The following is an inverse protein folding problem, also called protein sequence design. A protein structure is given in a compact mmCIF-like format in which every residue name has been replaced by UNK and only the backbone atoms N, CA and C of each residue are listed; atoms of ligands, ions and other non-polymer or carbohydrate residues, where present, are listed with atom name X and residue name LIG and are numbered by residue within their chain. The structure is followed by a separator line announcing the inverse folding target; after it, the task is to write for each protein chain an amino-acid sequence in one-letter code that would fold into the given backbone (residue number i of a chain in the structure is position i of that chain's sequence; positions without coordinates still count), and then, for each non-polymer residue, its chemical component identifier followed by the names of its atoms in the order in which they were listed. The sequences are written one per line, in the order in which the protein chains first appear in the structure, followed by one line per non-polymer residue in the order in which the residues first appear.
data_IF_908795144461
#
_entry.id   IF_908795144461
#
_cell.length_a   1.000
_cell.length_b   1.000
_cell.length_c   1.000
_cell.angle_alpha   90.00
_cell.angle_beta   90.00
_cell.angle_gamma   90.00
#
_symmetry.space_group_name_H-M   'P 1'
#
loop_
_entity.id
_entity.type
_entity.pdbx_description
1 polymer ?
#
# COMPACT_ATOMS: atom_id res chain seq x y z
N UNK A 1 -4.25 -23.10 -10.17
CA UNK A 1 -2.88 -23.67 -9.50
C UNK A 1 -1.61 -22.79 -9.86
N UNK A 2 -1.08 -21.48 -9.13
CA UNK A 2 -0.50 -21.81 -7.54
C UNK A 2 -1.38 -20.91 -7.60
N UNK A 3 -2.01 -20.27 -5.80
CA UNK A 3 -1.71 -20.00 -4.92
C UNK A 3 -0.90 -19.27 -4.35
N UNK A 4 -1.85 -18.06 -3.97
CA UNK A 4 -1.86 -17.10 -3.10
C UNK A 4 -2.01 -16.93 -1.65
N UNK A 5 -0.76 -17.50 -0.95
CA UNK A 5 -1.55 -17.62 0.61
C UNK A 5 -2.46 -16.47 1.46
N UNK A 6 -3.30 -16.99 1.72
CA UNK A 6 -4.16 -16.00 2.86
C UNK A 6 -3.63 -16.40 4.03
N UNK A 7 -2.87 -15.47 4.51
CA UNK A 7 -2.99 -15.30 6.17
C UNK A 7 -4.15 -14.89 7.34
N UNK A 8 -5.05 -15.91 7.16
CA UNK A 8 -5.78 -15.81 8.25
C UNK A 8 -5.74 -16.53 9.55
N UNK A 9 -4.69 -16.23 10.47
CA UNK A 9 -4.18 -16.65 11.58
C UNK A 9 -5.10 -16.47 12.69
N UNK A 10 -5.77 -18.06 12.86
CA UNK A 10 -6.63 -18.39 14.43
C UNK A 10 -5.68 -18.89 14.93
N UNK A 11 -5.41 -18.73 16.51
CA UNK A 11 -5.24 -19.40 17.08
C UNK A 11 -4.95 -19.27 18.66
N UNK A 12 -6.38 -20.40 19.26
CA UNK A 12 -6.62 -19.99 20.43
C UNK A 12 -6.05 -20.74 21.83
N UNK A 13 -5.85 -20.00 22.47
CA UNK A 13 -5.19 -20.94 24.09
C UNK A 13 -4.50 -21.63 24.52
N UNK A 14 -3.46 -21.58 25.43
CA UNK A 14 -3.75 -20.90 27.06
C UNK A 14 -2.53 -21.22 28.00
N UNK A 15 -1.74 -20.97 28.77
CA UNK A 15 -2.38 -20.06 29.81
C UNK A 15 -2.08 -19.14 30.69
N UNK A 16 -2.75 -19.09 32.03
CA UNK A 16 -2.30 -17.45 32.46
C UNK A 16 -1.57 -17.47 33.61
N UNK A 17 -0.80 -16.94 34.15
CA UNK A 17 -1.08 -15.70 35.28
C UNK A 17 0.04 -14.94 35.86
N UNK A 18 -0.70 -13.72 36.40
CA UNK A 18 -0.63 -12.76 37.49
C UNK A 18 0.52 -12.02 37.01
N UNK A 19 0.85 -10.70 36.57
CA UNK A 19 1.37 -9.11 36.80
C UNK A 19 0.60 -8.86 35.94
N UNK A 20 0.21 -7.65 36.34
CA UNK A 20 -0.45 -5.89 36.24
C UNK A 20 -0.28 -6.04 34.19
N UNK A 21 -1.35 -5.91 33.34
CA UNK A 21 -1.05 -6.12 32.29
C UNK A 21 -1.87 -5.02 31.88
N UNK A 22 -2.03 -4.07 31.18
CA UNK A 22 -2.93 -3.57 30.12
C UNK A 22 -3.48 -3.95 28.90
N UNK A 23 -4.89 -3.82 29.27
CA UNK A 23 -5.93 -4.84 28.76
C UNK A 23 -5.71 -3.67 27.27
N UNK A 24 -4.91 -4.13 26.13
CA UNK A 24 -5.49 -3.69 24.73
C UNK A 24 -6.67 -4.62 24.45
N UNK A 25 -7.61 -3.55 24.46
CA UNK A 25 -9.21 -4.19 24.25
C UNK A 25 -8.82 -4.31 22.63
N UNK A 26 -9.28 -5.17 21.66
CA UNK A 26 -9.38 -5.80 20.31
C UNK A 26 -9.00 -4.75 19.53
N UNK A 27 -7.85 -5.21 18.78
CA UNK A 27 -7.45 -4.86 17.18
C UNK A 27 -8.82 -4.81 16.33
N UNK A 28 -9.49 -3.85 15.90
CA UNK A 28 -10.59 -3.41 14.79
C UNK A 28 -9.39 -4.16 13.77
N UNK A 29 -10.74 -4.35 12.74
CA UNK A 29 -10.23 -5.03 11.32
C UNK A 29 -9.54 -3.91 10.75
N UNK A 30 -8.28 -4.67 10.13
CA UNK A 30 -7.34 -3.36 9.42
C UNK A 30 -7.74 -4.17 7.86
N UNK A 31 -7.55 -2.76 6.71
CA UNK A 31 -7.73 -3.52 5.50
C UNK A 31 -6.47 -2.93 4.79
N UNK A 32 -6.11 -3.24 3.87
CA UNK A 32 -4.71 -2.72 3.20
C UNK A 32 -5.34 -3.26 1.50
N UNK A 33 -5.48 -2.46 0.95
CA UNK A 33 -5.29 -2.84 -0.82
C UNK A 33 -3.67 -2.02 -1.21
N UNK A 34 -3.14 -3.14 -2.02
CA UNK A 34 -2.32 -2.53 -3.14
C UNK A 34 -2.76 -2.67 -4.23
N UNK A 35 -2.75 -1.97 -5.13
CA UNK A 35 -3.03 -2.02 -6.76
C UNK A 35 -2.15 -1.54 -7.14
N UNK A 36 -1.61 -3.06 -7.86
CA UNK A 36 -0.34 -3.37 -9.06
C UNK A 36 0.04 -1.99 -9.32
N UNK A 37 1.74 -2.51 -9.42
CA UNK A 37 2.81 -2.06 -9.77
C UNK A 37 2.61 -1.75 -11.33
N UNK A 38 2.74 -0.28 -11.68
CA UNK A 38 3.10 -0.63 -13.57
C UNK A 38 3.95 -0.46 -13.71
N UNK A 39 4.52 -0.47 -15.06
CA UNK A 39 5.54 -0.76 -15.69
C UNK A 39 6.54 0.21 -15.73
N UNK A 40 6.23 1.44 -15.49
CA UNK A 40 6.65 2.83 -15.08
C UNK A 40 6.69 2.83 -13.90
N UNK A 41 6.37 2.31 -12.64
CA UNK A 41 6.65 2.12 -11.18
C UNK A 41 7.98 1.14 -11.23
N UNK A 42 8.11 0.40 -11.79
CA UNK A 42 9.12 -0.37 -11.50
C UNK A 42 10.31 -0.02 -12.40
N UNK A 43 10.53 1.10 -13.46
CA UNK A 43 11.42 1.67 -13.86
C UNK A 43 12.08 2.39 -13.05
N UNK A 44 11.24 3.40 -12.23
CA UNK A 44 11.44 4.48 -11.60
C UNK A 44 12.15 3.89 -9.90
N UNK A 45 12.15 2.94 -9.14
CA UNK A 45 12.58 1.65 -8.53
C UNK A 45 13.67 1.35 -8.71
N UNK A 46 14.32 1.70 -10.54
CA UNK A 46 15.45 0.86 -10.26
C UNK A 46 17.12 1.09 -9.37
N UNK A 47 16.80 2.20 -8.88
CA UNK A 47 17.63 2.74 -7.95
C UNK A 47 18.16 1.91 -7.26
N UNK A 48 17.28 1.01 -6.69
CA UNK A 48 17.62 -0.38 -5.96
C UNK A 48 18.58 -1.59 -6.90
N UNK A 49 18.67 -1.49 -8.16
CA UNK A 49 19.85 -1.91 -9.30
C UNK A 49 20.68 -1.14 -9.40
N UNK A 50 21.65 -0.72 -8.80
CA UNK A 50 22.72 0.18 -9.18
C UNK A 50 23.90 -0.40 -9.76
N UNK A 51 24.94 0.10 -10.53
CA UNK A 51 25.49 -0.17 -10.93
C UNK A 51 27.09 -0.44 -9.86
N UNK A 52 26.94 0.14 -8.64
CA UNK A 52 28.41 0.82 -7.79
C UNK A 52 28.02 -0.86 -6.79
N UNK A 53 26.91 -0.99 -6.31
CA UNK A 53 26.41 -1.57 -5.43
C UNK A 53 25.90 -2.90 -5.28
N UNK A 54 24.80 -2.93 -6.70
CA UNK A 54 23.55 -3.81 -6.87
C UNK A 54 24.13 -4.68 -7.82
N UNK A 55 22.83 -5.88 -8.21
CA UNK A 55 22.96 -6.99 -8.93
C UNK A 55 23.54 -6.47 -9.88
N UNK A 56 23.53 -5.71 -10.98
CA UNK A 56 24.38 -5.34 -12.24
C UNK A 56 25.93 -5.15 -11.68
N UNK A 57 26.30 -4.80 -10.88
CA UNK A 57 28.07 -5.01 -10.53
C UNK A 57 28.60 -6.37 -10.33
N UNK A 58 27.62 -7.21 -9.62
CA UNK A 58 27.88 -8.69 -9.00
C UNK A 58 28.02 -8.89 -10.59
N UNK A 59 26.99 -8.98 -11.24
CA UNK A 59 26.91 -9.76 -12.92
C UNK A 59 28.54 -8.99 -14.11
N UNK A 60 28.51 -8.24 -13.93
CA UNK A 60 29.70 -7.53 -14.34
C UNK A 60 30.64 -8.01 -14.23
N UNK A 61 30.98 -8.44 -12.47
CA UNK A 61 32.64 -9.36 -12.23
C UNK A 61 32.17 -10.71 -12.39
N UNK A 62 30.76 -11.53 -12.95
CA UNK A 62 31.00 -12.86 -12.97
C UNK A 62 30.68 -12.74 -14.31
N UNK A 63 30.76 -12.18 -15.51
CA UNK A 63 30.64 -11.74 -17.14
C UNK A 63 32.10 -11.23 -17.12
N UNK A 64 33.24 -11.61 -16.54
CA UNK A 64 34.57 -11.31 -16.87
C UNK A 64 34.79 -9.90 -17.35
N UNK A 65 34.46 -9.18 -16.48
CA UNK A 65 34.91 -7.64 -16.18
C UNK A 65 34.16 -6.99 -17.56
N UNK A 66 32.96 -7.02 -18.04
CA UNK A 66 32.30 -6.15 -18.92
C UNK A 66 31.57 -4.98 -17.72
N UNK A 67 32.23 -3.71 -17.99
CA UNK A 67 31.43 -2.48 -17.82
C UNK A 67 29.42 -2.59 -18.23
N UNK A 68 29.08 -2.59 -17.53
CA UNK A 68 27.85 -2.24 -17.72
C UNK A 68 27.44 -0.77 -17.69
N UNK A 69 26.85 -0.46 -18.78
CA UNK A 69 26.33 1.11 -19.08
C UNK A 69 25.11 2.02 -17.85
N UNK A 70 25.02 2.30 -17.35
CA UNK A 70 24.05 3.12 -16.52
C UNK A 70 22.38 2.72 -16.62
N UNK A 71 22.59 2.05 -17.82
CA UNK A 71 21.19 1.59 -18.56
C UNK A 71 20.42 0.34 -18.54
N UNK A 72 21.60 -0.57 -18.08
CA UNK A 72 21.52 -2.05 -17.99
C UNK A 72 20.35 -2.69 -17.22
N UNK A 73 20.27 -1.96 -15.24
CA UNK A 73 19.12 -2.42 -14.77
C UNK A 73 18.16 -1.81 -15.59
N UNK A 74 18.42 -0.75 -16.01
CA UNK A 74 16.44 -0.51 -16.66
C UNK A 74 16.70 -1.33 -17.95
N UNK A 75 17.22 -1.61 -18.61
CA UNK A 75 17.24 -3.39 -20.10
C UNK A 75 16.68 -4.02 -19.19
N UNK A 76 17.57 -5.04 -18.13
CA UNK A 76 17.34 -6.22 -17.59
C UNK A 76 16.00 -5.69 -17.25
N UNK A 77 15.58 -5.02 -16.02
CA UNK A 77 14.13 -5.04 -15.62
C UNK A 77 13.28 -5.04 -17.00
N UNK A 78 13.28 -4.18 -18.09
CA UNK A 78 12.23 -3.53 -18.99
C UNK A 78 12.29 -5.17 -19.79
N UNK A 79 13.79 -5.87 -20.22
CA UNK A 79 13.20 -6.89 -21.24
C UNK A 79 12.94 -8.42 -20.55
N UNK A 80 12.99 -8.22 -19.32
CA UNK A 80 12.30 -9.15 -18.25
C UNK A 80 11.38 -9.38 -17.69
N UNK A 81 10.45 -8.11 -17.88
CA UNK A 81 9.30 -7.63 -17.13
C UNK A 81 8.21 -8.51 -17.77
N UNK A 82 7.06 -8.99 -16.96
CA UNK A 82 6.03 -9.47 -17.46
C UNK A 82 4.80 -8.93 -16.86
N UNK A 83 4.27 -8.38 -17.49
CA UNK A 83 3.05 -8.11 -17.32
C UNK A 83 1.84 -8.91 -17.00
N UNK A 84 0.94 -9.34 -16.41
CA UNK A 84 0.00 -9.71 -15.90
C UNK A 84 -1.01 -9.01 -15.52
N UNK A 85 -2.28 -9.34 -16.55
CA UNK A 85 -3.32 -8.73 -16.04
C UNK A 85 -3.93 -9.35 -15.01
N UNK A 86 -3.83 -8.75 -13.50
CA UNK A 86 -5.26 -9.26 -12.83
C UNK A 86 -6.48 -8.34 -12.74
N UNK A 87 -7.35 -9.27 -12.46
CA UNK A 87 -8.56 -8.91 -12.23
C UNK A 87 -8.40 -7.65 -11.05
N UNK A 88 -9.52 -6.47 -12.07
CA UNK A 88 -10.00 -5.67 -10.85
C UNK A 88 -10.98 -6.01 -10.14
N UNK A 89 -11.01 -5.94 -8.92
CA UNK A 89 -12.04 -6.19 -7.86
C UNK A 89 -12.48 -4.96 -7.56
N UNK A 90 -14.32 -4.90 -7.15
CA UNK A 90 -15.27 -3.45 -6.26
C UNK A 90 -14.68 -4.00 -5.07
N UNK A 91 -13.97 -3.06 -4.52
CA UNK A 91 -13.46 -3.32 -2.90
C UNK A 91 -14.85 -3.32 -2.01
N UNK A 92 -16.21 -2.51 -2.63
CA UNK A 92 -17.39 -2.65 -1.76
C UNK A 92 -17.97 -3.96 -2.29
N UNK A 93 -17.98 -4.51 -2.92
CA UNK A 93 -18.45 -6.18 -2.76
C UNK A 93 -17.98 -7.04 -2.22
N UNK A 94 -15.88 -7.04 -2.21
CA UNK A 94 -15.64 -7.86 -1.81
C UNK A 94 -15.24 -8.05 -0.24
N UNK A 95 -15.44 -6.89 0.45
CA UNK A 95 -15.12 -7.09 1.66
C UNK A 95 -16.00 -6.59 2.86
N UNK A 96 -16.30 -7.44 3.97
CA UNK A 96 -17.12 -7.48 5.12
C UNK A 96 -16.48 -6.67 5.52
N UNK A 97 -17.75 -5.27 5.48
CA UNK A 97 -17.74 -3.90 6.14
C UNK A 97 -17.80 -3.79 7.51
N UNK A 98 -17.31 -5.04 8.29
CA UNK A 98 -17.84 -4.88 9.82
C UNK A 98 -16.22 -4.15 10.87
N UNK A 99 -16.94 -2.99 11.15
CA UNK A 99 -15.69 -1.93 11.95
C UNK A 99 -14.32 -2.15 11.67
N UNK A 100 -14.14 -1.33 10.62
CA UNK A 100 -12.64 -0.88 10.11
C UNK A 100 -12.05 0.41 11.10
N UNK A 101 -10.80 0.23 11.85
CA UNK A 101 -10.84 1.46 12.63
C UNK A 101 -9.55 2.27 11.59
N UNK A 102 -9.11 1.45 10.79
CA UNK A 102 -7.79 1.77 9.93
C UNK A 102 -7.95 1.22 8.52
N UNK A 103 -8.20 2.02 7.53
CA UNK A 103 -8.23 2.07 6.14
C UNK A 103 -6.49 2.56 5.94
N UNK A 104 -5.89 1.96 5.09
CA UNK A 104 -4.56 2.05 4.51
C UNK A 104 -5.27 1.65 3.07
N UNK A 105 -4.43 2.65 2.09
CA UNK A 105 -4.58 2.65 0.49
C UNK A 105 -3.08 2.49 -0.14
N UNK A 106 -2.96 1.64 -0.65
CA UNK A 106 -1.33 1.58 -1.43
C UNK A 106 -1.95 1.32 -3.09
N UNK A 107 -2.42 2.49 -3.91
CA UNK A 107 -3.03 1.78 -4.59
C UNK A 107 -2.16 2.37 -5.89
N UNK A 108 -0.92 2.88 -6.15
CA UNK A 108 -0.08 3.03 -6.80
C UNK A 108 -0.19 4.28 -7.58
N UNK A 109 -0.79 5.71 -7.61
CA UNK A 109 -1.52 6.94 -7.46
C UNK A 109 -3.17 6.44 -8.01
N UNK A 110 -3.69 5.32 -7.97
CA UNK A 110 -5.41 4.87 -8.02
C UNK A 110 -6.15 5.18 -6.58
N UNK A 111 -5.55 6.18 -5.52
CA UNK A 111 -5.66 5.92 -3.89
C UNK A 111 -7.33 6.90 -3.92
N UNK A 112 -7.32 7.31 -4.84
CA UNK A 112 -8.96 8.27 -4.53
C UNK A 112 -10.02 7.38 -4.95
N UNK A 113 -9.26 6.76 -6.48
CA UNK A 113 -10.87 5.86 -6.65
C UNK A 113 -11.18 4.64 -5.47
N UNK A 114 -10.08 4.05 -5.14
CA UNK A 114 -9.96 2.91 -4.13
C UNK A 114 -10.87 3.84 -2.96
N UNK A 115 -10.81 5.14 -2.12
CA UNK A 115 -11.35 5.64 -1.08
C UNK A 115 -12.21 5.99 -1.11
N UNK A 116 -13.05 6.31 -2.50
CA UNK A 116 -13.96 6.82 -3.08
C UNK A 116 -15.03 5.77 -2.85
N UNK A 117 -14.97 4.27 -2.80
CA UNK A 117 -15.52 3.31 -3.12
C UNK A 117 -16.16 3.01 -1.65
N UNK A 118 -15.29 3.53 -0.19
CA UNK A 118 -15.05 3.04 0.97
C UNK A 118 -17.06 3.19 1.16
N UNK A 119 -17.82 3.00 2.00
CA UNK A 119 -19.11 3.24 2.57
C UNK A 119 -18.71 3.95 4.33
N UNK A 120 -18.48 4.81 3.86
CA UNK A 120 -18.23 5.75 5.37
C UNK A 120 -19.44 5.85 6.18
N UNK A 121 -20.77 5.80 5.50
CA UNK A 121 -22.07 6.14 6.36
C UNK A 121 -22.29 4.39 7.05
N UNK A 122 -22.25 3.39 6.63
CA UNK A 122 -22.58 2.08 7.07
C UNK A 122 -21.19 1.25 7.95
N UNK A 123 -20.07 1.74 7.27
CA UNK A 123 -19.04 1.31 7.87
C UNK A 123 -18.14 2.71 8.13
N UNK A 124 -17.90 2.38 9.71
CA UNK A 124 -17.39 3.61 10.60
C UNK A 124 -15.80 3.15 10.52
N UNK A 125 -14.84 4.42 9.85
CA UNK A 125 -13.36 4.43 10.08
C UNK A 125 -12.89 5.58 10.93
N UNK A 126 -11.72 5.02 11.95
CA UNK A 126 -11.42 6.49 12.72
C UNK A 126 -10.18 6.42 11.97
N UNK A 127 -9.20 6.09 11.16
CA UNK A 127 -7.97 6.59 10.49
C UNK A 127 -8.05 6.07 9.19
N UNK A 128 -8.03 7.10 8.01
CA UNK A 128 -7.39 6.62 6.57
C UNK A 128 -5.81 6.97 6.63
N UNK A 129 -5.70 6.35 6.31
CA UNK A 129 -3.64 6.16 5.64
C UNK A 129 -4.03 6.06 4.12
N UNK A 130 -3.42 6.52 3.27
CA UNK A 130 -3.40 6.74 1.78
C UNK A 130 -1.76 7.43 1.38
N UNK A 131 -0.93 6.71 0.56
CA UNK A 131 0.21 7.22 -0.34
C UNK A 131 -0.21 8.46 -1.40
N UNK A 132 0.31 9.26 -1.26
CA UNK A 132 0.11 10.22 -2.52
C UNK A 132 1.32 10.36 -3.36
N UNK A 133 2.06 10.15 -3.30
CA UNK A 133 3.28 9.67 -4.08
C UNK A 133 3.15 9.65 -5.71
N UNK A 134 2.27 8.63 -5.80
CA UNK A 134 1.64 8.10 -7.27
C UNK A 134 0.49 9.14 -7.24
N UNK A 135 -0.03 9.62 -6.87
CA UNK A 135 -1.53 10.21 -6.92
C UNK A 135 -1.62 11.46 -8.03
N UNK A 136 -2.45 11.76 -8.88
CA UNK A 136 -2.33 13.49 -9.59
C UNK A 136 -2.89 14.40 -8.64
N UNK A 137 -2.25 15.59 -8.25
CA UNK A 137 -2.87 16.36 -7.30
C UNK A 137 -4.08 17.01 -7.51
N UNK A 138 -4.97 16.80 -8.45
CA UNK A 138 -6.38 16.58 -8.82
C UNK A 138 -7.43 15.72 -7.86
N UNK A 139 -6.41 14.02 -7.80
CA UNK A 139 -6.90 12.96 -7.19
C UNK A 139 -6.91 13.16 -5.60
N UNK A 140 -5.86 14.08 -5.40
CA UNK A 140 -5.16 14.11 -3.78
C UNK A 140 -6.44 15.49 -3.32
N UNK A 141 -6.43 16.10 -4.30
CA UNK A 141 -7.60 16.95 -3.65
C UNK A 141 -9.21 16.94 -3.34
N UNK A 142 -9.58 15.56 -4.21
CA UNK A 142 -10.81 14.77 -4.14
C UNK A 142 -11.07 14.23 -2.89
N UNK A 143 -9.67 13.44 -2.59
CA UNK A 143 -9.58 12.35 -1.48
C UNK A 143 -9.77 13.18 -0.35
N UNK A 144 -9.16 15.21 -0.22
CA UNK A 144 -8.86 15.82 1.05
C UNK A 144 -10.10 16.34 0.86
N UNK A 145 -11.14 16.32 0.32
CA UNK A 145 -12.63 17.23 0.10
C UNK A 145 -13.40 15.84 0.18
N UNK A 146 -13.08 14.89 0.02
CA UNK A 146 -14.35 13.24 0.33
C UNK A 146 -14.33 13.42 1.58
N UNK A 147 -12.67 13.61 2.54
CA UNK A 147 -12.75 13.13 4.26
C UNK A 147 -12.86 14.72 5.18
N UNK A 148 -12.53 15.28 4.63
CA UNK A 148 -13.08 16.29 5.17
C UNK A 148 -14.58 16.64 5.44
N UNK A 149 -15.53 16.32 3.78
CA UNK A 149 -16.79 16.50 3.88
C UNK A 149 -17.57 15.19 4.86
N UNK A 150 -16.55 14.27 5.31
CA UNK A 150 -17.22 12.86 6.33
C UNK A 150 -16.65 13.56 7.60
N UNK A 151 -15.70 14.92 7.97
CA UNK A 151 -15.57 15.05 9.41
C UNK A 151 -14.07 14.57 10.14
N UNK A 152 -13.33 14.06 9.35
CA UNK A 152 -12.02 14.04 8.92
C UNK A 152 -11.08 15.28 9.44
N UNK A 153 -9.92 15.06 9.96
CA UNK A 153 -8.99 16.16 9.99
C UNK A 153 -7.42 15.73 9.54
N UNK A 154 -6.87 16.21 8.64
CA UNK A 154 -5.38 15.75 8.61
C UNK A 154 -4.79 16.38 9.49
N UNK A 155 -3.45 15.03 9.55
CA UNK A 155 -3.03 15.00 10.66
C UNK A 155 -1.95 15.08 10.27
N UNK A 156 -1.00 14.84 9.00
CA UNK A 156 0.05 14.54 8.38
C UNK A 156 -0.09 14.28 7.01
N UNK A 157 1.13 15.17 5.99
CA UNK A 157 1.69 14.53 4.32
C UNK A 157 1.26 15.64 3.71
N UNK A 158 0.69 15.28 2.66
CA UNK A 158 0.50 16.38 1.86
C UNK A 158 0.75 15.78 0.22
N UNK A 159 0.46 16.73 -1.20
CA UNK A 159 1.40 16.36 -2.04
C UNK A 159 1.96 15.52 -2.00
N UNK A 160 2.58 14.33 -3.14
CA UNK A 160 2.99 13.55 -3.12
C UNK A 160 4.02 12.89 -1.66
N UNK A 161 3.39 13.30 -0.65
CA UNK A 161 3.84 12.55 0.39
C UNK A 161 3.79 11.06 0.48
N UNK A 162 4.69 10.38 1.10
CA UNK A 162 4.91 9.08 1.46
C UNK A 162 3.53 8.40 2.15
N UNK A 163 3.38 8.91 2.74
CA UNK A 163 1.52 8.79 3.89
C UNK A 163 1.00 10.21 3.76
N UNK A 164 -0.31 9.90 3.88
CA UNK A 164 -1.42 10.88 4.65
C UNK A 164 -2.65 10.32 5.18
N UNK A 165 -2.13 11.15 6.84
CA UNK A 165 -2.69 10.52 7.76
C UNK A 165 -4.28 11.28 7.95
N UNK A 166 -5.09 10.88 8.41
CA UNK A 166 -6.66 11.25 8.80
C UNK A 166 -7.09 10.61 9.27
N UNK A 167 -8.21 11.36 10.63
CA UNK A 167 -8.66 10.95 11.57
C UNK A 167 -9.61 11.63 11.83
N UNK A 168 -11.08 10.57 12.34
CA UNK A 168 -11.99 11.38 12.27
C UNK A 168 -12.23 11.20 14.55
N UNK A 169 -12.49 12.23 14.75
CA UNK A 169 -12.34 12.56 15.79
C UNK A 169 -13.88 12.05 17.00
N UNK A 170 -14.97 11.84 16.32
CA UNK A 170 -15.90 11.19 16.70
C UNK A 170 -16.31 9.57 16.61
N UNK A 171 -15.42 9.14 16.06
CA UNK A 171 -15.76 7.50 15.58
C UNK A 171 -13.92 6.81 16.53
#
# INVERSE_FOLDING_TARGET
MLGADRAIGRRVSRSVTNGEHVRLEAIDTFISEISSLSASHLVQFQRLYTTQRGPCALCGQLLAGRAYDASCSSRVIRDNMRSTTVRCYCMQQELPWEHVSLLTIDAEGHDYSVLSQYPFASSPVQRVVFEATHMRNVDFDRAAALLDSHGFVFLKGGYKAGDNVWHHPGR
#
